data_IF_485855856510
#
_entry.id   IF_485855856510
#
_cell.length_a   1.000
_cell.length_b   1.000
_cell.length_c   1.000
_cell.angle_alpha   90.00
_cell.angle_beta   90.00
_cell.angle_gamma   90.00
#
_symmetry.space_group_name_H-M   'P 1'
#
loop_
_entity.id
_entity.type
_entity.pdbx_description
1 polymer ?
#
# COMPACT_ATOMS: atom_id res chain seq x y z
N UNK A 1 4.68 -9.76 -1.56
CA UNK A 1 4.28 -10.64 -0.24
C UNK A 1 4.12 -10.46 0.95
N UNK A 2 4.71 -9.55 1.35
CA UNK A 2 4.41 -8.43 2.86
C UNK A 2 3.07 -7.88 2.69
N UNK A 3 2.18 -7.35 1.81
CA UNK A 3 1.51 -6.37 1.82
C UNK A 3 -0.18 -7.48 2.26
N UNK A 4 -0.02 -8.82 1.94
CA UNK A 4 -0.77 -9.89 2.80
C UNK A 4 -0.84 -10.39 4.11
N UNK A 5 0.25 -9.89 4.63
CA UNK A 5 0.32 -9.48 6.03
C UNK A 5 -0.77 -8.34 6.61
N UNK A 6 -0.93 -7.58 5.99
CA UNK A 6 -1.68 -6.59 6.62
C UNK A 6 -3.27 -6.20 5.70
N UNK A 7 -3.31 -7.60 5.52
CA UNK A 7 -4.02 -7.21 4.37
C UNK A 7 -5.72 -8.29 5.77
N UNK A 8 -6.77 -7.46 6.28
CA UNK A 8 -7.50 -7.87 7.42
C UNK A 8 -8.79 -8.29 6.91
N UNK A 9 -9.20 -9.00 7.17
CA UNK A 9 -10.51 -9.48 7.05
C UNK A 9 -11.74 -8.45 7.70
N UNK A 10 -12.74 -8.32 6.88
CA UNK A 10 -13.74 -7.25 7.24
C UNK A 10 -14.23 -7.50 9.05
N UNK A 11 -14.52 -8.48 9.33
CA UNK A 11 -14.50 -8.92 10.62
C UNK A 11 -14.12 -8.63 11.38
N UNK A 12 -12.64 -7.81 11.28
CA UNK A 12 -11.77 -7.44 12.24
C UNK A 12 -11.60 -6.01 12.13
N UNK A 13 -12.21 -5.58 11.57
CA UNK A 13 -12.39 -4.00 11.30
C UNK A 13 -12.48 -3.47 12.32
N UNK A 14 -12.59 -2.28 12.74
CA UNK A 14 -12.66 -1.73 13.91
C UNK A 14 -12.05 -1.77 15.51
N UNK A 15 -11.28 -2.96 14.95
CA UNK A 15 -10.48 -3.65 16.38
C UNK A 15 -9.08 -3.08 16.28
N UNK A 16 -8.26 -3.17 17.45
CA UNK A 16 -7.01 -2.81 17.31
C UNK A 16 -6.22 -4.23 16.78
N UNK A 17 -5.17 -3.50 15.69
CA UNK A 17 -4.55 -4.67 14.91
C UNK A 17 -2.87 -4.62 15.69
N UNK A 18 -2.39 -5.39 16.05
CA UNK A 18 -0.81 -5.86 16.79
C UNK A 18 -0.32 -6.85 16.28
N UNK A 19 0.61 -6.38 15.69
CA UNK A 19 1.53 -8.09 14.86
C UNK A 19 3.15 -7.70 15.28
N UNK A 20 3.96 -8.69 16.08
CA UNK A 20 5.27 -8.65 16.20
C UNK A 20 5.25 -9.53 15.51
N UNK A 21 6.78 -9.27 14.80
CA UNK A 21 8.05 -10.12 13.91
C UNK A 21 9.22 -9.66 14.17
N UNK A 22 9.99 -10.68 15.03
CA UNK A 22 11.21 -10.04 15.09
C UNK A 22 11.18 -8.80 16.39
N UNK A 23 12.25 -8.04 15.94
CA UNK A 23 12.25 -6.74 16.69
C UNK A 23 11.72 -5.61 16.09
N UNK A 24 10.31 -5.63 15.15
CA UNK A 24 9.35 -5.06 14.74
C UNK A 24 8.04 -5.32 15.07
N UNK A 25 7.10 -4.27 15.93
CA UNK A 25 5.72 -4.22 16.25
C UNK A 25 5.31 -3.64 14.99
N UNK A 26 4.46 -4.51 14.76
CA UNK A 26 2.88 -3.86 13.75
C UNK A 26 2.44 -3.09 14.82
N UNK A 27 1.50 -1.87 14.38
CA UNK A 27 0.41 -1.60 15.18
C UNK A 27 -1.00 -0.56 14.32
N UNK A 28 -2.15 -0.83 14.14
CA UNK A 28 -2.95 0.23 13.42
C UNK A 28 -4.29 -0.59 13.36
N UNK A 29 -5.16 0.31 12.90
CA UNK A 29 -6.78 0.10 13.39
C UNK A 29 -7.60 0.27 11.93
N UNK A 30 -7.41 -1.26 11.31
CA UNK A 30 -8.22 -1.28 10.13
C UNK A 30 -9.90 -0.85 10.28
N UNK A 31 -10.13 0.67 9.16
CA UNK A 31 -11.07 0.69 8.96
C UNK A 31 -12.22 0.80 7.96
N UNK A 32 -13.12 0.82 8.25
CA UNK A 32 -14.17 -0.23 6.86
C UNK A 32 -15.27 1.51 6.70
N UNK A 33 -14.86 1.73 5.33
CA UNK A 33 -15.77 2.72 4.66
C UNK A 33 -16.69 2.35 3.54
N UNK A 34 -17.70 2.38 3.86
CA UNK A 34 -19.10 2.67 2.66
C UNK A 34 -18.63 3.15 1.59
N UNK A 35 -18.65 2.23 0.43
CA UNK A 35 -18.45 2.98 -0.85
C UNK A 35 -19.27 2.91 -1.42
N UNK A 36 -19.81 4.15 -2.51
CA UNK A 36 -21.20 4.67 -2.83
C UNK A 36 -20.61 4.23 -4.41
N UNK A 37 -21.63 3.43 -5.05
CA UNK A 37 -21.91 3.11 -6.63
C UNK A 37 -22.78 3.68 -7.14
N UNK A 38 -23.43 5.16 -7.92
CA UNK A 38 -23.93 5.47 -8.30
C UNK A 38 -24.89 4.57 -9.45
N UNK A 39 -25.15 2.96 -9.45
CA UNK A 39 -25.47 2.33 -10.11
C UNK A 39 -26.16 0.91 -10.01
N UNK A 40 -25.62 0.88 -8.95
CA UNK A 40 -25.95 -1.15 -8.41
C UNK A 40 -26.02 -0.98 -6.54
N UNK A 41 -27.22 -0.98 -6.08
CA UNK A 41 -27.52 -1.32 -4.82
C UNK A 41 -26.51 -2.24 -4.11
N UNK A 42 -25.44 -2.67 -4.83
CA UNK A 42 -24.40 -3.37 -4.31
C UNK A 42 -23.59 -3.01 -3.26
N UNK A 43 -23.54 -2.52 -1.93
CA UNK A 43 -22.97 -1.56 -1.09
C UNK A 43 -21.48 -2.49 -1.07
N UNK A 44 -20.65 -2.14 -2.19
CA UNK A 44 -19.24 -2.14 -1.89
C UNK A 44 -18.42 -1.20 -1.06
N UNK A 45 -17.16 -1.94 0.05
CA UNK A 45 -16.55 -1.18 1.10
C UNK A 45 -15.18 -1.13 0.70
N UNK A 46 -14.68 -0.21 1.39
CA UNK A 46 -13.22 0.31 1.04
C UNK A 46 -12.80 0.23 2.52
N UNK A 47 -11.61 -1.20 2.29
CA UNK A 47 -11.03 -1.55 3.78
C UNK A 47 -9.83 -0.63 3.69
N UNK A 48 -9.07 0.01 5.05
CA UNK A 48 -7.99 0.50 4.94
C UNK A 48 -7.37 0.02 6.46
N UNK A 49 -6.09 0.10 6.10
CA UNK A 49 -5.69 -0.65 7.43
C UNK A 49 -4.28 0.44 7.49
N UNK A 50 -4.06 1.11 8.01
CA UNK A 50 -2.93 2.03 8.07
C UNK A 50 -2.45 1.30 9.38
N UNK A 51 -0.96 1.73 9.08
CA UNK A 51 0.39 0.25 10.07
C UNK A 51 1.06 0.97 9.86
N UNK A 52 1.36 1.45 11.27
CA UNK A 52 2.98 1.84 12.33
C UNK A 52 3.89 0.76 12.22
N UNK A 53 5.06 0.52 12.00
CA UNK A 53 6.00 -0.50 12.19
C UNK A 53 6.81 0.40 13.14
N UNK A 54 6.75 0.03 14.53
CA UNK A 54 7.24 0.39 15.59
C UNK A 54 8.58 -1.02 16.32
N UNK A 55 9.30 -0.19 17.41
CA UNK A 55 10.93 -0.79 17.66
C UNK A 55 9.80 -2.50 18.61
N UNK A 56 10.15 -3.53 18.50
CA UNK A 56 9.42 -4.48 19.69
C UNK A 56 9.62 -3.86 20.87
N UNK A 57 10.30 -3.01 21.13
CA UNK A 57 10.83 -2.83 23.07
C UNK A 57 10.27 -1.40 23.20
N UNK A 58 9.41 -0.54 22.14
CA UNK A 58 8.52 0.57 22.22
C UNK A 58 7.86 0.72 23.56
N UNK A 59 7.58 1.26 23.97
CA UNK A 59 7.05 1.25 25.46
C UNK A 59 5.30 1.22 25.07
N UNK A 60 4.78 0.88 26.13
CA UNK A 60 3.08 0.75 26.01
C UNK A 60 2.47 2.02 25.78
N UNK A 61 3.07 3.02 26.41
CA UNK A 61 2.04 4.42 25.69
C UNK A 61 2.43 4.89 24.48
N UNK A 62 3.64 4.31 23.87
CA UNK A 62 4.08 4.41 22.52
C UNK A 62 3.05 4.29 21.83
N UNK A 63 3.01 2.87 21.94
CA UNK A 63 2.35 1.79 21.03
C UNK A 63 0.66 2.33 21.22
N UNK A 64 0.19 2.31 22.29
CA UNK A 64 -1.08 3.09 22.16
C UNK A 64 -1.64 4.50 21.67
N UNK A 65 -0.52 5.11 21.59
CA UNK A 65 -0.10 6.35 20.79
C UNK A 65 -0.51 6.75 19.33
N UNK A 66 0.43 5.57 18.66
CA UNK A 66 0.30 5.59 17.36
C UNK A 66 -1.07 4.23 17.20
N UNK A 67 -1.47 3.41 17.76
CA UNK A 67 -2.74 3.07 17.62
C UNK A 67 -3.66 3.96 17.39
N UNK A 68 -3.85 4.86 18.26
CA UNK A 68 -5.25 5.79 18.53
C UNK A 68 -4.75 6.89 17.31
N UNK A 69 -3.76 7.12 16.81
CA UNK A 69 -3.63 7.95 16.33
C UNK A 69 -4.12 7.76 14.55
N UNK A 70 -3.47 6.11 14.24
CA UNK A 70 -4.43 5.92 12.94
C UNK A 70 -5.58 5.33 13.08
N UNK A 71 -6.65 5.14 13.97
CA UNK A 71 -7.97 5.04 14.55
C UNK A 71 -8.38 6.79 14.14
N UNK A 72 -7.80 7.89 14.23
CA UNK A 72 -8.44 9.12 13.88
C UNK A 72 -7.85 9.09 12.38
N UNK A 73 -6.49 8.72 11.88
CA UNK A 73 -7.09 9.30 10.55
C UNK A 73 -7.75 7.96 9.48
N UNK A 74 -8.15 6.53 9.91
CA UNK A 74 -9.25 6.35 9.19
C UNK A 74 -10.56 7.13 9.17
N UNK A 75 -10.73 7.91 10.61
CA UNK A 75 -11.81 9.17 10.78
C UNK A 75 -11.47 9.88 9.94
N UNK A 76 -10.31 10.99 9.41
CA UNK A 76 -10.11 11.52 8.67
C UNK A 76 -10.80 11.46 7.04
N UNK A 77 -9.64 10.17 6.75
CA UNK A 77 -10.11 9.50 6.11
C UNK A 77 -11.38 9.22 5.14
N UNK A 78 -12.19 8.74 6.16
CA UNK A 78 -14.02 8.69 5.59
C UNK A 78 -14.49 9.57 5.69
N UNK A 79 -14.05 10.77 5.89
CA UNK A 79 -14.46 12.45 5.59
C UNK A 79 -13.96 12.51 4.56
N UNK A 80 -12.75 12.19 4.47
CA UNK A 80 -12.05 12.80 2.63
C UNK A 80 -13.09 11.70 1.69
N UNK A 81 -13.38 10.48 1.89
CA UNK A 81 -14.19 9.76 1.12
C UNK A 81 -15.28 10.22 0.79
N UNK A 82 -16.26 10.69 2.06
CA UNK A 82 -17.81 11.32 1.44
C UNK A 82 -17.47 12.81 1.28
N UNK A 83 -16.85 13.40 1.46
CA UNK A 83 -16.61 15.17 0.94
C UNK A 83 -16.28 14.38 -0.47
N UNK A 84 -15.29 14.05 -1.23
CA UNK A 84 -15.17 13.79 -2.31
C UNK A 84 -14.33 13.33 -3.11
N UNK A 85 -14.84 11.73 -2.55
CA UNK A 85 -14.80 10.53 -3.04
C UNK A 85 -12.73 10.30 -3.53
N UNK A 86 -12.44 10.65 -2.44
CA UNK A 86 -10.49 11.14 -2.27
C UNK A 86 -10.18 9.35 -2.26
N UNK A 87 -10.23 8.74 -2.09
CA UNK A 87 -9.75 7.23 -1.73
C UNK A 87 -9.91 6.48 -2.84
N UNK A 88 -11.22 6.41 -3.16
CA UNK A 88 -12.19 5.96 -4.60
C UNK A 88 -10.89 6.74 -5.54
N UNK A 89 -10.78 8.04 -6.27
CA UNK A 89 -9.84 8.09 -7.04
C UNK A 89 -8.33 7.83 -6.85
N UNK A 90 -7.51 7.96 -5.44
CA UNK A 90 -6.72 7.33 -5.23
C UNK A 90 -6.43 6.18 -5.42
N UNK A 91 -7.89 4.90 -5.25
CA UNK A 91 -7.61 3.84 -5.53
C UNK A 91 -7.36 3.49 -6.80
N UNK A 92 -8.25 4.39 -7.91
CA UNK A 92 -8.43 4.09 -8.98
C UNK A 92 -6.82 4.43 -10.10
N UNK A 93 -6.10 5.32 -9.29
CA UNK A 93 -5.02 5.96 -9.84
C UNK A 93 -3.94 4.55 -9.75
N UNK A 94 -3.75 4.32 -8.31
CA UNK A 94 -3.11 2.48 -7.57
C UNK A 94 -3.30 1.50 -8.95
N UNK A 95 -4.39 0.95 -8.80
CA UNK A 95 -4.81 -0.05 -9.92
C UNK A 95 -4.35 0.27 -11.29
N UNK A 96 -4.88 1.42 -11.90
CA UNK A 96 -4.38 1.23 -13.02
C UNK A 96 -2.83 1.15 -13.46
N UNK A 97 -1.85 2.38 -12.27
CA UNK A 97 -1.20 2.27 -12.64
C UNK A 97 -0.26 0.51 -12.57
N UNK A 98 -0.86 -0.22 -11.24
CA UNK A 98 -0.65 -1.62 -11.42
C UNK A 98 -0.62 -2.18 -12.75
N UNK A 99 -1.93 -2.39 -13.16
CA UNK A 99 -2.23 -2.90 -14.69
C UNK A 99 -0.99 -2.48 -15.80
N UNK A 100 -0.75 -1.16 -15.66
CA UNK A 100 0.31 -0.44 -16.65
C UNK A 100 1.39 -1.10 -16.14
N UNK A 101 2.16 -1.46 -15.24
CA UNK A 101 3.82 -1.86 -14.73
C UNK A 101 3.68 -3.32 -14.88
N UNK A 102 2.09 -4.17 -14.95
CA UNK A 102 1.88 -5.33 -15.24
C UNK A 102 2.07 -5.77 -17.03
N UNK A 103 1.36 -5.40 -17.54
CA UNK A 103 1.16 -4.75 -18.75
C UNK A 103 2.93 -5.32 -19.62
N UNK A 104 3.96 -4.03 -19.43
CA UNK A 104 5.18 -3.39 -19.33
C UNK A 104 6.19 -5.15 -19.15
N UNK A 105 5.77 -5.48 -17.73
CA UNK A 105 6.52 -6.53 -17.46
C UNK A 105 6.23 -7.81 -18.43
N UNK A 106 4.72 -8.18 -18.90
CA UNK A 106 4.93 -9.31 -19.93
C UNK A 106 5.16 -8.87 -21.47
N UNK A 107 5.59 -7.40 -21.83
CA UNK A 107 6.10 -7.01 -22.62
C UNK A 107 7.50 -7.44 -23.11
N UNK A 108 8.29 -7.31 -22.04
CA UNK A 108 9.81 -7.09 -21.89
C UNK A 108 9.86 -8.86 -21.84
N UNK A 109 9.43 -9.86 -21.07
CA UNK A 109 9.42 -11.20 -20.89
C UNK A 109 9.34 -12.03 -22.41
N UNK A 110 8.52 -10.81 -22.85
CA UNK A 110 8.44 -11.95 -24.37
C UNK A 110 9.47 -11.85 -25.73
N UNK A 111 10.42 -10.59 -25.05
CA UNK A 111 11.36 -10.48 -25.97
C UNK A 111 12.38 -11.30 -25.85
N UNK A 112 13.42 -11.85 -25.20
CA UNK A 112 14.51 -13.00 -24.76
C UNK A 112 13.98 -14.42 -24.91
N UNK A 113 13.96 -15.17 -25.88
CA UNK A 113 13.95 -16.27 -26.04
C UNK A 113 15.15 -16.43 -26.99
N UNK A 114 16.40 -16.67 -26.72
CA UNK A 114 17.35 -17.55 -27.56
C UNK A 114 18.67 -16.91 -27.09
N UNK A 115 18.75 -18.31 -26.37
CA UNK A 115 20.43 -18.20 -26.13
C UNK A 115 21.10 -18.33 -24.30
N UNK A 116 20.94 -19.12 -23.68
CA UNK A 116 21.83 -19.71 -22.88
C UNK A 116 22.21 -19.27 -21.00
N UNK A 117 22.38 -20.11 -20.71
CA UNK A 117 22.69 -20.75 -19.14
C UNK A 117 23.74 -20.08 -18.28
N UNK A 118 23.17 -18.82 -16.96
CA UNK A 118 23.89 -19.44 -15.87
C UNK A 118 23.68 -18.70 -14.97
N UNK A 119 23.38 -19.31 -13.56
CA UNK A 119 23.79 -18.42 -12.49
C UNK A 119 23.39 -16.97 -11.87
N UNK A 120 22.70 -16.45 -11.00
CA UNK A 120 23.19 -16.16 -9.69
C UNK A 120 22.09 -15.61 -9.27
N UNK A 121 21.19 -15.72 -8.08
CA UNK A 121 20.49 -15.03 -6.84
C UNK A 121 20.58 -13.30 -7.18
N UNK A 122 19.49 -13.57 -7.27
CA UNK A 122 18.61 -11.78 -7.01
C UNK A 122 17.83 -11.78 -5.77
N UNK A 123 18.30 -11.60 -4.98
CA UNK A 123 18.29 -10.81 -2.93
C UNK A 123 17.55 -9.54 -4.04
N UNK A 124 15.82 -9.56 -3.47
CA UNK A 124 15.09 -8.54 -3.18
C UNK A 124 15.62 -7.17 -2.24
N UNK A 125 16.18 -7.23 -2.41
CA UNK A 125 16.58 -5.34 -1.52
C UNK A 125 16.02 -4.76 -1.28
N UNK A 126 15.38 -4.04 -0.09
CA UNK A 126 14.36 -3.20 -0.54
C UNK A 126 15.57 -1.68 0.03
N UNK A 127 15.46 -0.98 -0.87
CA UNK A 127 16.61 0.14 -0.83
C UNK A 127 15.62 1.15 -1.07
N UNK A 128 15.93 2.37 0.31
CA UNK A 128 15.41 3.86 0.24
C UNK A 128 16.49 4.37 -0.05
N UNK A 129 16.55 4.87 -1.74
CA UNK A 129 17.63 5.47 -2.36
C UNK A 129 17.01 7.37 -2.18
N UNK A 130 17.89 7.54 -1.80
CA UNK A 130 17.88 9.25 -1.77
C UNK A 130 17.81 10.16 -3.28
N UNK A 131 16.81 10.57 -3.31
CA UNK A 131 17.00 11.12 -4.50
C UNK A 131 18.49 12.26 -4.90
N UNK A 132 19.14 12.28 -6.17
CA UNK A 132 19.39 13.41 -7.11
C UNK A 132 20.39 12.57 -7.73
N UNK A 133 19.95 12.68 -9.26
CA UNK A 133 20.81 11.84 -10.69
C UNK A 133 20.88 10.41 -10.38
N UNK A 134 19.55 9.71 -11.39
CA UNK A 134 19.92 8.80 -12.31
C UNK A 134 19.26 9.04 -13.74
N UNK A 135 19.54 8.38 -14.40
CA UNK A 135 19.20 8.61 -16.50
C UNK A 135 17.71 8.06 -16.26
N UNK A 136 17.20 8.46 -17.65
CA UNK A 136 15.81 8.44 -17.93
C UNK A 136 15.86 6.98 -18.32
N UNK A 137 16.76 5.87 -18.05
CA UNK A 137 16.33 4.54 -18.56
C UNK A 137 15.84 3.79 -17.32
N UNK A 138 15.62 3.49 -16.32
CA UNK A 138 15.45 2.73 -15.74
C UNK A 138 13.62 2.61 -15.19
N UNK A 139 13.43 1.52 -15.13
CA UNK A 139 11.73 1.18 -14.93
C UNK A 139 11.36 1.66 -14.21
N UNK A 140 10.70 2.88 -13.80
CA UNK A 140 9.87 3.29 -12.73
C UNK A 140 9.25 2.30 -12.03
N UNK A 141 9.23 2.13 -10.69
CA UNK A 141 8.47 1.14 -9.78
C UNK A 141 6.97 1.89 -9.90
N UNK A 142 6.35 0.93 -9.90
CA UNK A 142 4.70 1.23 -9.58
C UNK A 142 4.21 2.50 -8.58
N UNK A 143 5.58 2.25 -7.53
CA UNK A 143 5.08 2.91 -6.21
C UNK A 143 5.61 4.51 -6.81
N UNK A 144 7.04 4.87 -7.82
CA UNK A 144 7.10 5.73 -7.99
C UNK A 144 5.89 6.62 -9.28
N UNK A 145 5.44 5.59 -10.13
CA UNK A 145 4.55 6.12 -10.73
C UNK A 145 3.46 7.05 -10.03
N UNK A 146 2.89 5.74 -9.29
CA UNK A 146 2.09 6.27 -8.21
C UNK A 146 1.91 8.12 -7.72
N UNK A 147 2.93 8.14 -6.74
CA UNK A 147 3.48 9.46 -6.30
C UNK A 147 3.05 10.48 -7.37
N UNK A 148 3.61 10.09 -8.69
CA UNK A 148 3.39 11.14 -9.82
C UNK A 148 2.17 11.74 -9.85
N UNK A 149 1.43 10.65 -9.79
CA UNK A 149 0.07 10.82 -10.39
C UNK A 149 -1.07 11.25 -9.34
N UNK A 150 -0.60 10.88 -8.37
CA UNK A 150 -1.45 11.25 -6.96
C UNK A 150 -1.47 12.79 -6.73
N UNK A 151 -2.21 13.33 -6.76
CA UNK A 151 -2.71 14.80 -6.44
C UNK A 151 -1.41 15.46 -4.86
N UNK A 152 -0.66 15.60 -4.88
CA UNK A 152 0.15 15.66 -3.69
C UNK A 152 0.47 17.46 -4.56
N UNK A 153 -0.71 18.02 -4.42
CA UNK A 153 -0.78 19.70 -4.77
C UNK A 153 -0.55 20.33 -3.32
#
# INVERSE_FOLDING_TARGET
>A
MLSTLFAVKAELCNRKFELKVNDVRFVGHPTLLPYRTNKDDTAAMILINIVFALQASASHSIVKCYYDLSKRLGKALRHEEKRCSYLTEEMKIMLATHDEVSALDSEINSGENDDEEENSRHSVSSTTFSLDNLPSSVPKSAFHLILQRSSLA
#
